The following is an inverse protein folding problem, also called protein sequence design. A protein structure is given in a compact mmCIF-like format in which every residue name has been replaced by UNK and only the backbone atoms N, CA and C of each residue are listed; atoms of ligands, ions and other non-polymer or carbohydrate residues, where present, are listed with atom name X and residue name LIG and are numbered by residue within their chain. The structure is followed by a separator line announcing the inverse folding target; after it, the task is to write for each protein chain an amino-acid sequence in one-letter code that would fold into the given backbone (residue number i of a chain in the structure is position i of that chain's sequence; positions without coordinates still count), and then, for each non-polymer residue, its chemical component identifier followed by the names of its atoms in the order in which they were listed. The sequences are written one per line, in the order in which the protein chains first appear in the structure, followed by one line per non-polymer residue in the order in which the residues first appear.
data_IF_009429001380
#
_entry.id   IF_009429001380
#
_cell.length_a   1.000
_cell.length_b   1.000
_cell.length_c   1.000
_cell.angle_alpha   90.00
_cell.angle_beta   90.00
_cell.angle_gamma   90.00
#
_symmetry.space_group_name_H-M   'P 1'
#
loop_
_entity.id
_entity.type
_entity.pdbx_description
1 polymer ?
#
# COMPACT_ATOMS: atom_id res chain seq x y z
N UNK A 1 20.07 -19.67 0.51
CA UNK A 1 18.93 -19.31 -0.18
C UNK A 1 18.20 -18.38 0.63
N UNK A 2 18.70 -16.85 1.04
CA UNK A 2 18.28 -16.28 1.34
C UNK A 2 18.14 -14.47 0.84
N UNK A 3 17.21 -14.11 0.40
CA UNK A 3 17.47 -12.55 -0.09
C UNK A 3 16.83 -12.65 -1.74
N UNK A 4 16.17 -13.13 -1.63
CA UNK A 4 14.78 -12.71 -2.78
C UNK A 4 13.38 -12.38 -2.47
N UNK A 5 13.24 -11.76 -1.55
CA UNK A 5 11.96 -11.16 -0.27
C UNK A 5 11.97 -9.68 -0.54
N UNK A 6 12.96 -9.03 -0.33
CA UNK A 6 13.13 -7.87 0.08
C UNK A 6 12.38 -6.83 -1.22
N UNK A 7 12.55 -7.09 -2.67
CA UNK A 7 12.34 -6.60 -3.43
C UNK A 7 10.70 -7.52 -4.61
N UNK A 8 10.17 -8.10 -3.86
CA UNK A 8 8.68 -8.39 -4.12
C UNK A 8 7.74 -6.97 -4.07
N UNK A 9 8.47 -5.94 -4.83
CA UNK A 9 7.32 -4.36 -4.90
C UNK A 9 6.27 -4.56 -3.93
N UNK A 10 7.02 -3.55 -2.85
CA UNK A 10 6.05 -2.92 -2.00
C UNK A 10 4.05 -2.54 -3.01
N UNK A 11 4.62 -2.18 -4.06
CA UNK A 11 3.64 -1.66 -5.12
C UNK A 11 2.02 -2.67 -4.98
N UNK A 12 2.67 -4.03 -4.90
CA UNK A 12 1.87 -5.23 -5.08
C UNK A 12 0.93 -5.52 -3.98
N UNK A 13 1.68 -5.01 -2.58
CA UNK A 13 1.17 -5.80 -1.40
C UNK A 13 0.16 -5.17 -1.07
N UNK A 14 -0.04 -3.38 -1.46
CA UNK A 14 -0.92 -2.26 -1.06
C UNK A 14 -2.87 -2.56 -2.35
N UNK A 15 -1.65 -2.66 -3.64
CA UNK A 15 -3.05 -3.00 -4.46
C UNK A 15 -3.81 -4.72 -4.01
N UNK A 16 -2.90 -5.28 -3.80
CA UNK A 16 -3.63 -6.73 -3.44
C UNK A 16 -4.58 -6.81 -2.09
N UNK A 17 -3.78 -6.15 -1.66
CA UNK A 17 -4.30 -6.20 0.37
C UNK A 17 -5.33 -5.91 0.23
N UNK A 18 -5.73 -4.29 -0.34
CA UNK A 18 -6.74 -3.91 -0.17
C UNK A 18 -7.75 -4.32 -1.01
N UNK A 19 -7.50 -4.89 -2.16
CA UNK A 19 -8.73 -5.33 -3.52
C UNK A 19 -9.11 -7.05 -2.42
N UNK A 20 -8.43 -7.89 -1.62
CA UNK A 20 -8.72 -8.94 -1.10
C UNK A 20 -9.56 -8.35 0.29
N UNK A 21 -9.51 -7.44 1.05
CA UNK A 21 -10.75 -6.74 1.88
C UNK A 21 -11.89 -6.01 1.16
N UNK A 22 -11.53 -6.20 0.15
CA UNK A 22 -13.02 -5.39 -0.97
C UNK A 22 -13.36 -3.80 -0.80
N UNK A 23 -11.73 -3.25 0.06
CA UNK A 23 -11.87 -1.67 -0.07
C UNK A 23 -11.74 -1.01 -1.30
N UNK A 24 -12.37 0.00 -1.14
CA UNK A 24 -11.85 1.06 -3.09
C UNK A 24 -10.72 1.86 -1.98
N UNK A 25 -10.07 2.78 -3.35
CA UNK A 25 -9.17 4.02 -3.07
C UNK A 25 -9.26 4.65 -1.99
N UNK A 26 -10.77 5.61 -2.05
CA UNK A 26 -10.96 5.98 -1.14
C UNK A 26 -11.06 5.59 0.17
N UNK A 27 -11.83 4.15 0.10
CA UNK A 27 -11.72 3.73 1.77
C UNK A 27 -10.58 3.48 2.31
N UNK A 28 -9.52 3.16 1.32
CA UNK A 28 -8.20 3.14 1.83
C UNK A 28 -7.90 4.16 2.48
N UNK A 29 -8.23 5.26 1.59
CA UNK A 29 -7.27 6.71 1.91
C UNK A 29 -7.81 7.30 3.30
N UNK A 30 -9.14 7.02 3.32
CA UNK A 30 -9.78 7.61 4.87
C UNK A 30 -9.42 7.00 6.04
N UNK A 31 -8.97 5.50 5.92
CA UNK A 31 -9.02 4.93 6.73
C UNK A 31 -7.74 5.40 7.30
N UNK A 32 -6.40 5.83 6.76
CA UNK A 32 -5.25 5.92 6.74
C UNK A 32 -4.85 7.77 7.14
N UNK A 33 -5.77 8.07 6.49
CA UNK A 33 -6.07 9.78 6.81
C UNK A 33 -4.61 10.43 5.57
N UNK A 34 -4.73 9.84 4.38
CA UNK A 34 -4.30 10.30 3.11
C UNK A 34 -4.87 10.75 2.06
N UNK A 35 -4.68 11.05 1.22
CA UNK A 35 -5.42 11.73 0.39
C UNK A 35 -5.69 10.32 -1.18
N UNK A 36 -6.69 9.89 -1.72
CA UNK A 36 -6.91 8.86 -2.80
C UNK A 36 -5.62 9.16 -3.78
N UNK A 37 -5.29 9.75 -3.90
CA UNK A 37 -4.10 10.08 -5.09
C UNK A 37 -2.70 9.77 -4.31
N UNK A 38 -2.82 9.66 -3.11
CA UNK A 38 -1.58 9.39 -2.89
C UNK A 38 -1.37 7.76 -2.73
N UNK A 39 -2.69 7.10 -2.25
CA UNK A 39 -2.85 5.84 -2.48
C UNK A 39 -2.52 5.13 -4.14
N UNK A 40 -3.18 5.93 -4.89
CA UNK A 40 -3.01 5.85 -6.33
C UNK A 40 -1.31 5.72 -6.79
N UNK A 41 -1.02 6.66 -6.12
CA UNK A 41 0.90 7.31 -6.83
C UNK A 41 1.41 5.63 -6.02
N UNK A 42 1.07 5.31 -4.61
CA UNK A 42 1.61 3.83 -4.26
C UNK A 42 1.83 3.02 -4.84
N UNK A 43 0.35 2.34 -5.61
CA UNK A 43 -0.22 1.31 -6.34
C UNK A 43 0.39 1.33 -7.55
N UNK A 44 0.45 2.69 -8.27
CA UNK A 44 1.44 2.70 -9.46
C UNK A 44 2.73 3.11 -9.14
N UNK A 45 3.45 2.79 -8.05
CA UNK A 45 4.56 3.12 -7.83
C UNK A 45 5.59 4.34 -8.06
N UNK A 46 4.55 5.51 -8.41
CA UNK A 46 4.86 7.15 -8.44
C UNK A 46 5.75 7.75 -7.40
N UNK A 47 5.18 7.08 -6.55
CA UNK A 47 5.87 7.54 -4.98
C UNK A 47 5.96 6.19 -4.15
N UNK A 48 7.48 6.79 -3.43
CA UNK A 48 7.74 5.29 -2.23
C UNK A 48 7.34 5.69 -0.87
N UNK A 49 6.41 4.81 -0.79
CA UNK A 49 6.06 5.14 1.02
C UNK A 49 7.11 5.49 2.02
N UNK A 50 7.33 6.29 3.40
CA UNK A 50 8.35 6.12 4.30
C UNK A 50 7.35 5.01 5.24
N UNK A 51 8.11 3.99 5.89
CA UNK A 51 7.99 2.65 6.55
C UNK A 51 7.14 2.56 7.67
N UNK A 52 6.45 4.18 8.21
CA UNK A 52 5.66 4.27 9.23
C UNK A 52 3.54 4.08 8.75
N UNK A 53 3.92 4.34 7.33
CA UNK A 53 2.22 3.75 6.91
C UNK A 53 1.93 2.47 6.76
N UNK A 54 2.74 1.40 6.23
CA UNK A 54 2.41 0.09 5.84
C UNK A 54 2.04 -0.76 7.73
N UNK A 55 2.44 -0.20 8.76
CA UNK A 55 2.74 -0.87 10.08
C UNK A 55 1.14 -0.23 10.21
N UNK A 56 0.34 0.72 10.33
CA UNK A 56 -0.63 1.03 10.66
C UNK A 56 -1.83 0.49 9.96
N UNK A 57 -1.51 -0.49 8.57
CA UNK A 57 -2.62 -0.96 7.71
C UNK A 57 -2.74 -2.22 7.69
N UNK A 58 -1.05 -3.07 8.58
CA UNK A 58 -1.63 -4.74 8.87
C UNK A 58 -1.53 -5.13 9.98
N UNK A 59 -2.06 -4.07 11.47
CA UNK A 59 -2.69 -4.56 12.44
C UNK A 59 -3.85 -4.39 12.29
#
# INVERSE_FOLDING_TARGET
MVMEVTTMKTKNIILKLRTERGMSQDELADKIMVTRQAVSRWENGAMQMEHIHITIWTN
#
